data_IF_912708476096
#
_entry.id   IF_912708476096
#
_cell.length_a   1.000
_cell.length_b   1.000
_cell.length_c   1.000
_cell.angle_alpha   90.00
_cell.angle_beta   90.00
_cell.angle_gamma   90.00
#
_symmetry.space_group_name_H-M   'P 1'
#
loop_
_entity.id
_entity.type
_entity.pdbx_description
1 polymer ?
#
# COMPACT_ATOMS: atom_id res chain seq x y z
N UNK A 1 -39.28 41.05 -79.75
CA UNK A 1 -39.49 42.61 -79.37
C UNK A 1 -39.93 42.60 -77.47
N UNK A 2 -39.96 43.22 -76.69
CA UNK A 2 -39.77 43.58 -75.60
C UNK A 2 -39.80 42.03 -74.35
N UNK A 3 -39.10 42.03 -73.45
CA UNK A 3 -38.98 42.61 -72.33
C UNK A 3 -40.26 42.99 -71.46
N UNK A 4 -40.45 42.37 -69.97
CA UNK A 4 -40.32 42.75 -68.91
C UNK A 4 -40.15 41.43 -67.67
N UNK A 5 -39.57 42.10 -66.80
CA UNK A 5 -39.03 41.97 -65.53
C UNK A 5 -39.64 41.58 -64.61
N UNK A 6 -40.10 40.76 -63.81
CA UNK A 6 -40.32 41.41 -62.37
C UNK A 6 -39.70 41.22 -61.27
N UNK A 7 -39.22 41.88 -60.31
CA UNK A 7 -38.41 42.26 -59.14
C UNK A 7 -38.91 41.49 -58.07
N UNK A 8 -38.35 40.84 -57.22
CA UNK A 8 -38.90 40.64 -55.92
C UNK A 8 -37.81 39.69 -54.79
N UNK A 9 -37.23 41.01 -53.86
CA UNK A 9 -36.79 40.85 -52.92
C UNK A 9 -35.89 39.55 -51.99
N UNK A 10 -34.77 39.79 -52.10
CA UNK A 10 -33.88 39.02 -51.65
C UNK A 10 -32.92 39.55 -50.10
N UNK A 11 -33.64 38.92 -48.65
CA UNK A 11 -33.11 39.93 -47.52
C UNK A 11 -31.77 39.13 -47.39
N UNK A 12 -31.14 39.90 -46.98
CA UNK A 12 -29.20 39.38 -47.05
C UNK A 12 -29.14 39.70 -45.24
N UNK A 13 -29.54 38.27 -44.56
CA UNK A 13 -29.02 37.61 -43.20
C UNK A 13 -27.44 37.64 -42.55
N UNK A 14 -27.23 38.93 -42.39
CA UNK A 14 -25.57 38.63 -41.85
C UNK A 14 -25.56 37.63 -40.67
N UNK A 15 -25.17 36.44 -40.57
CA UNK A 15 -24.84 35.48 -39.55
C UNK A 15 -23.45 35.47 -39.29
N UNK A 16 -23.44 36.08 -38.07
CA UNK A 16 -22.08 36.72 -37.37
C UNK A 16 -21.31 35.29 -37.03
N UNK A 17 -20.53 34.45 -37.48
CA UNK A 17 -19.69 33.42 -36.83
C UNK A 17 -19.11 34.13 -35.97
N UNK A 18 -19.56 33.25 -34.64
CA UNK A 18 -18.44 33.83 -33.71
C UNK A 18 -17.83 32.34 -33.74
N UNK A 19 -16.30 32.80 -33.61
CA UNK A 19 -14.88 31.78 -33.38
C UNK A 19 -15.44 31.09 -31.97
N UNK A 20 -15.87 30.49 -32.05
CA UNK A 20 -16.17 29.09 -30.34
C UNK A 20 -14.59 28.92 -30.58
N UNK A 21 -13.56 29.06 -29.74
CA UNK A 21 -12.56 28.53 -29.66
C UNK A 21 -12.89 26.69 -29.48
N UNK A 22 -12.45 25.67 -29.54
CA UNK A 22 -12.54 24.87 -29.24
C UNK A 22 -12.07 24.13 -28.14
N UNK A 23 -13.31 23.96 -27.18
CA UNK A 23 -12.78 23.16 -25.75
C UNK A 23 -11.88 22.53 -26.09
N UNK A 24 -10.21 22.37 -26.11
CA UNK A 24 -9.34 21.56 -26.26
C UNK A 24 -10.34 20.01 -25.04
N UNK A 25 -10.70 18.91 -25.50
CA UNK A 25 -10.81 17.93 -24.93
C UNK A 25 -9.37 17.64 -24.14
N UNK A 26 -9.30 17.29 -22.75
CA UNK A 26 -8.53 17.12 -21.88
C UNK A 26 -8.09 15.36 -22.24
N UNK A 27 -6.49 14.98 -22.79
CA UNK A 27 -6.44 13.69 -22.68
C UNK A 27 -6.60 13.00 -21.90
N UNK A 28 -7.38 11.81 -21.62
CA UNK A 28 -7.33 11.00 -20.57
C UNK A 28 -6.35 11.14 -19.79
N UNK A 29 -4.92 10.66 -20.11
CA UNK A 29 -3.82 10.73 -19.73
C UNK A 29 -3.17 12.05 -18.46
N UNK A 30 -3.89 12.84 -19.04
CA UNK A 30 -3.74 13.95 -18.36
C UNK A 30 -4.24 14.26 -17.13
N UNK A 31 -5.43 13.99 -16.99
CA UNK A 31 -6.43 13.89 -16.28
C UNK A 31 -6.09 12.69 -14.86
N UNK A 32 -5.68 11.32 -15.76
CA UNK A 32 -5.21 10.38 -14.49
C UNK A 32 -3.65 11.40 -14.28
N UNK A 33 -2.50 12.01 -14.73
CA UNK A 33 -1.04 12.44 -13.98
C UNK A 33 -1.97 13.58 -13.01
N UNK A 34 -3.07 14.60 -13.95
CA UNK A 34 -3.47 15.33 -12.56
C UNK A 34 -3.76 15.06 -10.99
N UNK A 35 -4.86 13.87 -11.37
CA UNK A 35 -4.89 13.17 -10.07
C UNK A 35 -3.97 12.49 -9.54
N UNK A 36 -3.02 11.88 -9.62
CA UNK A 36 -2.19 11.06 -9.58
C UNK A 36 -1.27 11.87 -8.98
N UNK A 37 -0.88 12.85 -8.93
CA UNK A 37 -0.28 14.24 -8.61
C UNK A 37 -0.89 14.97 -7.51
N UNK A 38 -2.02 15.15 -7.43
CA UNK A 38 -3.01 15.41 -6.57
C UNK A 38 -3.12 14.22 -5.02
N UNK A 39 -2.76 13.60 -5.43
CA UNK A 39 -3.00 11.97 -4.39
C UNK A 39 -1.55 12.09 -3.80
N UNK A 40 -0.40 12.61 -5.13
CA UNK A 40 1.25 12.46 -4.22
C UNK A 40 1.16 13.51 -3.48
N UNK A 41 0.49 14.72 -3.55
CA UNK A 41 0.83 16.01 -2.31
C UNK A 41 0.03 15.75 -1.37
N UNK A 42 -1.30 14.50 -1.30
CA UNK A 42 -1.81 14.19 -0.01
C UNK A 42 -0.98 13.76 0.84
N UNK A 43 -0.28 12.58 0.36
CA UNK A 43 1.05 11.66 1.25
C UNK A 43 1.82 12.34 2.33
N UNK A 44 2.31 13.73 1.59
CA UNK A 44 3.42 13.87 2.77
C UNK A 44 2.84 15.27 3.15
N UNK A 45 1.81 15.57 3.19
CA UNK A 45 0.80 16.33 3.91
C UNK A 45 0.57 15.95 5.71
N UNK A 46 0.68 16.46 6.04
CA UNK A 46 0.67 15.84 7.93
C UNK A 46 -0.54 16.34 8.64
N UNK A 47 -1.34 17.72 7.84
CA UNK A 47 -3.03 17.26 8.60
C UNK A 47 -3.88 16.47 7.70
N UNK A 48 -3.65 16.23 6.69
CA UNK A 48 -3.98 15.46 5.80
C UNK A 48 -3.77 14.28 6.47
N UNK A 49 -3.07 13.27 6.75
CA UNK A 49 -2.29 12.29 7.60
C UNK A 49 -2.61 11.97 8.82
N UNK A 50 -2.79 13.25 9.64
CA UNK A 50 -3.39 13.49 11.22
C UNK A 50 -5.17 12.67 10.78
N UNK A 51 -5.33 13.70 9.70
CA UNK A 51 -7.31 13.83 9.31
C UNK A 51 -7.61 12.66 8.92
N UNK A 52 -6.66 11.54 8.56
CA UNK A 52 -7.31 10.40 7.71
C UNK A 52 -7.04 9.29 8.71
N UNK A 53 -5.73 9.36 9.65
CA UNK A 53 -5.73 8.58 10.70
C UNK A 53 -6.90 8.14 11.47
N UNK A 54 -7.48 10.01 11.97
CA UNK A 54 -8.65 10.04 12.83
C UNK A 54 -9.88 9.31 12.12
N UNK A 55 -10.21 9.54 10.62
CA UNK A 55 -11.58 8.72 10.10
C UNK A 55 -10.87 7.38 10.15
N UNK A 56 -9.60 7.04 10.23
CA UNK A 56 -9.41 5.11 10.49
C UNK A 56 -9.95 4.92 11.61
N UNK A 57 -9.35 5.58 12.56
CA UNK A 57 -9.72 4.95 13.87
C UNK A 57 -11.17 4.95 13.79
N UNK A 58 -11.61 5.67 13.57
CA UNK A 58 -13.20 5.84 13.55
C UNK A 58 -13.84 4.74 12.66
N UNK A 59 -13.45 4.63 11.82
CA UNK A 59 -13.96 3.98 10.75
C UNK A 59 -13.75 2.87 11.64
N UNK A 60 -12.83 2.08 12.13
CA UNK A 60 -13.01 0.99 12.87
C UNK A 60 -13.50 0.79 14.06
N UNK A 61 -13.94 1.34 14.96
CA UNK A 61 -15.22 1.01 15.83
C UNK A 61 -16.75 1.42 15.14
N UNK A 62 -16.64 1.69 14.12
CA UNK A 62 -17.93 1.80 13.48
C UNK A 62 -18.12 0.69 12.79
N UNK A 63 -16.92 0.27 12.02
CA UNK A 63 -16.99 -1.45 12.00
C UNK A 63 -17.25 -2.48 12.94
N UNK A 64 -16.65 -1.97 14.03
CA UNK A 64 -17.47 -3.02 15.63
C UNK A 64 -18.87 -2.77 15.89
N UNK A 65 -20.03 -2.00 15.10
CA UNK A 65 -20.58 -1.10 15.79
C UNK A 65 -20.76 -0.29 16.74
N UNK A 66 -19.58 0.09 17.35
CA UNK A 66 -19.28 1.09 18.36
C UNK A 66 -18.65 2.17 18.08
N UNK A 67 -19.01 3.49 19.52
CA UNK A 67 -19.25 4.69 19.28
C UNK A 67 -17.15 4.62 19.23
N UNK A 68 -16.59 5.41 18.21
CA UNK A 68 -15.24 5.65 18.11
C UNK A 68 -14.94 6.62 19.86
N UNK A 69 -14.20 6.14 20.24
CA UNK A 69 -13.78 7.17 20.94
C UNK A 69 -12.57 7.98 21.06
N UNK A 70 -12.13 9.24 21.72
CA UNK A 70 -11.61 10.46 21.22
C UNK A 70 -10.05 9.78 20.94
N UNK A 71 -10.00 10.19 19.45
CA UNK A 71 -8.16 9.76 18.96
C UNK A 71 -7.07 10.31 19.47
N UNK A 72 -7.07 10.88 20.75
CA UNK A 72 -6.09 11.33 22.07
C UNK A 72 -7.06 11.24 22.84
N UNK A 73 -6.54 11.18 24.09
CA UNK A 73 -7.26 11.40 25.58
C UNK A 73 -6.05 12.21 26.08
N UNK A 74 -6.65 12.98 27.01
CA UNK A 74 -5.79 13.83 27.88
C UNK A 74 -4.86 13.47 28.09
N UNK A 75 -3.77 14.51 27.23
CA UNK A 75 -2.30 14.32 28.01
C UNK A 75 -1.22 13.39 26.70
N UNK A 76 -2.18 13.06 25.36
CA UNK A 76 -1.46 12.17 24.68
C UNK A 76 -1.04 12.80 24.09
N UNK A 77 -1.40 14.09 23.32
CA UNK A 77 -0.46 15.16 22.64
C UNK A 77 0.80 15.35 22.98
N UNK A 78 0.98 15.38 23.92
CA UNK A 78 2.61 15.84 24.38
C UNK A 78 3.57 14.35 24.92
N UNK A 79 2.83 13.77 25.45
CA UNK A 79 3.85 12.28 26.38
C UNK A 79 4.49 11.55 24.80
N UNK A 80 5.41 10.80 25.68
CA UNK A 80 6.67 9.87 25.14
C UNK A 80 6.41 8.72 25.82
N UNK A 81 6.85 7.47 24.90
CA UNK A 81 6.87 6.07 25.73
C UNK A 81 8.05 5.79 25.25
N UNK A 82 9.15 4.70 26.02
CA UNK A 82 10.01 4.08 26.08
C UNK A 82 9.40 3.16 24.64
N UNK A 83 10.24 2.93 23.45
CA UNK A 83 10.45 1.89 22.48
C UNK A 83 11.44 1.16 22.40
N UNK A 84 11.71 -0.36 22.50
CA UNK A 84 13.02 -1.26 22.27
C UNK A 84 13.49 -0.55 20.94
N UNK A 85 14.95 -0.63 20.32
CA UNK A 85 15.64 -0.19 19.73
C UNK A 85 15.74 -1.91 18.42
N UNK A 86 15.97 -2.79 19.16
CA UNK A 86 15.63 -4.06 18.84
C UNK A 86 14.47 -4.81 17.85
N UNK A 87 13.25 -4.08 18.56
CA UNK A 87 11.51 -4.09 18.11
C UNK A 87 11.61 -3.46 17.25
N UNK A 88 11.97 -2.34 16.99
CA UNK A 88 12.04 -1.21 15.71
C UNK A 88 13.06 -1.72 14.28
N UNK A 89 13.94 -2.07 14.78
CA UNK A 89 14.82 -2.45 13.55
C UNK A 89 14.68 -3.44 12.92
N UNK A 90 13.71 -4.71 14.01
CA UNK A 90 13.18 -5.88 13.29
C UNK A 90 12.32 -5.56 12.12
N UNK A 91 11.13 -4.69 13.30
CA UNK A 91 9.60 -4.21 12.26
C UNK A 91 10.22 -3.33 11.16
N UNK A 92 11.02 -2.44 11.17
CA UNK A 92 11.40 -1.99 9.97
C UNK A 92 12.50 -2.35 8.79
N UNK A 93 12.63 -3.92 9.10
CA UNK A 93 13.34 -4.70 8.17
C UNK A 93 12.46 -6.27 7.79
N UNK A 94 11.19 -5.97 8.16
CA UNK A 94 10.37 -6.99 7.90
C UNK A 94 9.15 -6.69 7.15
N UNK A 95 9.26 -5.24 6.62
CA UNK A 95 8.02 -5.05 5.38
C UNK A 95 8.18 -5.74 4.14
N UNK A 96 9.50 -5.95 3.79
CA UNK A 96 9.18 -6.51 2.45
C UNK A 96 8.79 -8.56 2.27
N UNK A 97 9.17 -8.53 3.63
CA UNK A 97 8.28 -10.12 3.96
C UNK A 97 6.43 -10.16 3.56
N UNK A 98 6.08 -9.13 5.01
CA UNK A 98 4.50 -9.18 4.63
C UNK A 98 4.46 -9.13 3.08
N UNK A 99 4.85 -7.45 2.39
CA UNK A 99 4.84 -7.27 0.90
C UNK A 99 4.47 -8.66 0.21
N UNK A 100 5.56 -9.39 0.38
CA UNK A 100 6.08 -11.00 -0.37
C UNK A 100 4.56 -11.85 -0.05
N UNK A 101 4.19 -11.85 1.69
CA UNK A 101 3.35 -12.59 1.86
C UNK A 101 1.96 -12.47 1.35
N UNK A 102 1.75 -11.65 1.00
CA UNK A 102 0.33 -11.51 0.97
C UNK A 102 0.39 -10.73 -0.63
N UNK A 103 1.47 -10.70 -1.32
CA UNK A 103 1.44 -10.64 -2.62
C UNK A 103 1.95 -12.75 -3.20
N UNK A 104 2.17 -13.43 -2.74
CA UNK A 104 2.20 -14.32 -2.93
C UNK A 104 0.87 -15.10 -2.72
N UNK A 105 -0.02 -14.75 -1.50
CA UNK A 105 -1.42 -14.98 -2.09
C UNK A 105 -2.29 -14.75 -2.56
N UNK A 106 -1.99 -13.20 -3.76
CA UNK A 106 -2.88 -12.51 -4.47
C UNK A 106 -2.43 -13.17 -5.55
N UNK A 107 -1.06 -13.32 -5.94
CA UNK A 107 -0.67 -14.26 -7.26
C UNK A 107 -1.13 -16.04 -7.11
N UNK A 108 -1.19 -16.66 -5.93
CA UNK A 108 -1.61 -18.03 -5.95
C UNK A 108 -2.96 -17.75 -6.19
N UNK A 109 -4.13 -17.19 -6.07
CA UNK A 109 -5.55 -16.87 -5.57
C UNK A 109 -5.86 -16.58 -7.62
N UNK A 110 -4.82 -15.53 -8.00
CA UNK A 110 -4.99 -15.37 -9.83
C UNK A 110 -4.72 -16.56 -10.62
N UNK A 111 -3.67 -17.44 -10.79
CA UNK A 111 -2.98 -18.02 -10.83
C UNK A 111 -3.57 -19.48 -10.62
N UNK A 112 -3.05 -19.80 -9.54
CA UNK A 112 -3.67 -21.32 -9.40
C UNK A 112 -1.99 -22.02 -8.69
N UNK A 113 -1.16 -21.14 -8.70
CA UNK A 113 0.24 -21.44 -8.65
C UNK A 113 0.63 -21.67 -6.94
N UNK A 114 1.86 -22.20 -6.97
CA UNK A 114 1.60 -22.52 -5.12
C UNK A 114 2.84 -21.36 -4.99
N UNK A 115 3.11 -21.49 -3.94
CA UNK A 115 4.07 -19.92 -2.84
C UNK A 115 5.01 -20.92 -3.50
N UNK A 116 5.93 -21.79 -3.91
CA UNK A 116 6.64 -21.98 -3.94
C UNK A 116 7.46 -21.71 -5.77
N UNK A 117 6.46 -22.16 -6.16
CA UNK A 117 6.99 -22.54 -7.78
C UNK A 117 6.54 -20.41 -7.69
N UNK A 118 6.14 -20.11 -7.67
CA UNK A 118 6.27 -17.98 -7.20
C UNK A 118 7.32 -17.80 -6.87
N UNK A 119 7.70 -17.91 -5.83
CA UNK A 119 8.56 -17.84 -4.87
C UNK A 119 10.35 -17.94 -6.15
N UNK A 120 10.35 -19.61 -6.37
CA UNK A 120 11.46 -20.21 -8.05
C UNK A 120 11.26 -19.19 -8.55
N UNK A 121 10.42 -18.77 -9.39
CA UNK A 121 10.61 -17.86 -10.27
C UNK A 121 10.93 -16.23 -10.50
N UNK A 122 10.79 -16.01 -8.85
CA UNK A 122 11.60 -15.20 -8.64
C UNK A 122 12.69 -14.81 -8.69
N UNK A 123 13.58 -15.93 -7.21
CA UNK A 123 15.16 -16.15 -7.61
C UNK A 123 15.63 -16.35 -8.85
N UNK A 124 15.00 -17.29 -9.46
CA UNK A 124 15.80 -17.21 -10.93
C UNK A 124 15.14 -16.00 -11.67
N UNK A 125 15.20 -14.95 -11.33
CA UNK A 125 14.88 -14.10 -12.08
C UNK A 125 13.85 -13.97 -13.34
N UNK A 126 13.17 -14.91 -13.44
CA UNK A 126 11.97 -15.27 -14.33
C UNK A 126 10.42 -15.03 -14.09
N UNK A 127 10.20 -14.13 -12.95
CA UNK A 127 8.58 -13.54 -12.18
C UNK A 127 8.57 -12.25 -13.67
N UNK A 128 7.19 -12.72 -14.45
CA UNK A 128 6.66 -11.48 -15.39
C UNK A 128 6.77 -10.29 -14.87
N UNK A 129 6.40 -9.21 -15.86
CA UNK A 129 6.36 -7.91 -15.57
C UNK A 129 5.36 -7.37 -14.85
N UNK A 130 4.12 -8.26 -14.62
CA UNK A 130 3.03 -8.15 -14.06
C UNK A 130 2.82 -8.34 -12.38
N UNK A 131 4.08 -9.73 -12.19
CA UNK A 131 4.29 -10.52 -11.21
C UNK A 131 5.27 -8.81 -10.33
N UNK A 132 6.17 -8.54 -11.00
CA UNK A 132 7.20 -7.48 -10.64
C UNK A 132 5.91 -6.26 -10.08
N UNK A 133 5.57 -5.92 -10.94
CA UNK A 133 4.69 -4.61 -10.56
C UNK A 133 3.95 -4.82 -9.52
N UNK A 134 3.30 -5.75 -8.95
CA UNK A 134 2.37 -5.96 -7.86
C UNK A 134 3.11 -6.29 -6.81
N UNK A 135 4.04 -6.88 -6.70
CA UNK A 135 5.06 -7.46 -5.65
C UNK A 135 5.81 -5.77 -5.05
N UNK A 136 6.11 -4.89 -6.17
CA UNK A 136 6.42 -3.96 -5.39
C UNK A 136 5.29 -2.48 -5.57
N UNK A 137 4.27 -2.96 -5.48
CA UNK A 137 3.54 -2.16 -5.09
C UNK A 137 3.18 -2.34 -3.88
N UNK A 138 3.09 -3.68 -3.33
CA UNK A 138 2.68 -4.35 -1.99
C UNK A 138 4.07 -3.97 -1.27
N UNK A 139 5.69 -4.13 -1.99
CA UNK A 139 6.50 -3.58 -0.86
C UNK A 139 6.36 -2.42 -0.69
N UNK A 140 5.76 -1.32 -1.85
CA UNK A 140 5.66 0.04 -1.29
C UNK A 140 5.00 0.46 -0.55
N UNK A 141 3.67 0.04 -0.43
CA UNK A 141 3.08 -0.16 1.20
C UNK A 141 3.14 -0.47 2.36
N UNK A 142 3.88 -1.55 2.42
CA UNK A 142 4.33 -1.89 4.03
C UNK A 142 5.61 -0.91 4.22
N UNK A 143 6.30 -0.67 3.35
CA UNK A 143 7.74 0.29 3.59
C UNK A 143 6.91 1.96 4.22
N UNK A 144 6.18 2.22 3.17
CA UNK A 144 5.23 2.99 3.29
C UNK A 144 4.64 3.58 5.25
N UNK A 145 4.09 2.36 5.39
CA UNK A 145 3.52 2.15 6.98
C UNK A 145 4.57 2.16 7.41
N UNK A 146 5.88 1.55 7.77
CA UNK A 146 6.75 1.83 8.57
C UNK A 146 7.01 3.47 8.79
N UNK A 147 7.63 3.94 8.13
CA UNK A 147 7.98 5.18 7.64
C UNK A 147 7.25 6.32 9.45
N UNK A 148 5.87 6.72 9.13
CA UNK A 148 5.76 7.66 10.33
C UNK A 148 5.69 6.66 11.74
N UNK A 149 6.54 5.25 11.94
CA UNK A 149 6.54 4.86 13.25
C UNK A 149 7.92 5.22 13.64
N UNK A 150 8.82 5.44 12.37
CA UNK A 150 10.55 6.71 12.99
C UNK A 150 10.06 7.84 13.13
N UNK A 151 8.76 8.85 13.07
CA UNK A 151 8.42 9.91 13.39
C UNK A 151 7.80 10.79 12.11
N UNK A 152 6.55 11.21 12.33
CA UNK A 152 5.75 11.76 11.64
C UNK A 152 6.67 12.42 10.25
N UNK A 153 7.41 13.58 11.03
CA UNK A 153 8.78 13.93 9.32
C UNK A 153 8.94 12.66 8.40
N UNK A 154 8.48 11.85 8.63
CA UNK A 154 9.01 10.80 7.25
C UNK A 154 8.73 11.08 6.37
N UNK A 155 7.24 11.09 6.71
CA UNK A 155 6.61 11.68 5.16
C UNK A 155 6.83 12.53 4.35
N UNK A 156 7.38 13.77 5.08
CA UNK A 156 8.01 14.91 4.40
C UNK A 156 9.19 14.06 3.07
N UNK A 157 9.82 12.91 2.90
CA UNK A 157 11.03 12.55 2.47
C UNK A 157 10.66 13.18 0.91
N UNK A 158 11.94 13.01 0.36
CA UNK A 158 11.17 12.89 -1.43
C UNK A 158 11.25 11.95 -2.07
N UNK A 159 11.33 10.91 -1.24
CA UNK A 159 10.76 9.29 -2.00
C UNK A 159 9.55 8.69 -1.68
N UNK A 160 9.13 9.55 -0.55
CA UNK A 160 7.76 9.29 -0.44
C UNK A 160 6.38 9.83 -0.86
N UNK A 161 6.35 9.27 -2.13
CA UNK A 161 5.71 9.55 -3.12
C UNK A 161 5.10 8.32 -3.70
N UNK A 162 3.55 8.44 -4.95
CA UNK A 162 3.23 7.91 -5.20
C UNK A 162 4.18 7.06 -7.12
N UNK A 163 3.78 5.94 -6.43
CA UNK A 163 5.33 4.61 -7.06
C UNK A 163 5.52 5.19 -8.36
N UNK A 164 4.31 5.50 -9.40
CA UNK A 164 4.39 5.70 -11.02
C UNK A 164 5.35 7.01 -10.58
N UNK A 165 5.88 7.84 -9.58
CA UNK A 165 6.48 8.75 -9.52
C UNK A 165 7.51 8.68 -9.06
N UNK A 166 7.89 7.58 -8.56
CA UNK A 166 9.35 7.40 -7.82
C UNK A 166 10.31 7.06 -9.55
N UNK A 167 11.73 7.37 -8.86
CA UNK A 167 12.43 7.38 -10.31
C UNK A 167 13.03 5.49 -10.03
N UNK A 168 13.04 5.00 -10.91
CA UNK A 168 13.23 3.61 -11.13
C UNK A 168 14.25 3.02 -10.63
N UNK A 169 15.02 3.71 -9.87
CA UNK A 169 15.93 2.81 -8.68
C UNK A 169 15.17 2.70 -7.76
N UNK A 170 14.27 3.70 -7.37
CA UNK A 170 13.47 3.40 -5.92
C UNK A 170 12.64 2.62 -5.98
N UNK A 171 11.72 2.30 -7.64
CA UNK A 171 10.91 1.08 -7.58
C UNK A 171 11.96 0.10 -7.07
N UNK A 172 12.94 -0.09 -8.08
CA UNK A 172 13.91 -1.67 -8.06
C UNK A 172 14.37 -1.72 -6.64
N UNK A 173 15.02 -1.04 -5.09
CA UNK A 173 14.92 -1.46 -4.62
C UNK A 173 13.56 -2.02 -3.87
N UNK A 174 12.33 -1.30 -3.97
CA UNK A 174 11.04 -2.09 -3.51
C UNK A 174 11.45 -3.81 -4.12
N UNK A 175 11.26 -4.19 -5.12
CA UNK A 175 12.09 -4.74 -5.39
C UNK A 175 12.90 -5.86 -5.27
N UNK A 176 14.03 -5.46 -5.07
CA UNK A 176 15.35 -5.98 -4.89
C UNK A 176 15.15 -6.67 -3.18
N UNK A 177 14.11 -5.85 -2.34
CA UNK A 177 13.47 -6.11 -0.78
C UNK A 177 12.63 -7.62 -1.06
N UNK A 178 11.57 -7.78 -1.94
CA UNK A 178 10.96 -8.85 -2.61
C UNK A 178 11.69 -10.14 -2.44
N UNK A 179 13.14 -9.79 -4.00
CA UNK A 179 13.93 -10.74 -4.05
C UNK A 179 14.62 -11.63 -2.73
N UNK A 180 15.11 -10.43 -1.88
CA UNK A 180 15.61 -11.08 -0.72
C UNK A 180 15.01 -11.64 0.24
N UNK A 181 13.75 -11.44 0.28
CA UNK A 181 12.37 -11.84 1.01
C UNK A 181 12.51 -13.24 0.54
N UNK A 182 12.53 -13.36 -0.72
CA UNK A 182 11.70 -14.72 -1.32
C UNK A 182 13.12 -15.82 -1.66
N UNK A 183 14.06 -15.28 -1.28
CA UNK A 183 15.27 -16.74 -1.11
C UNK A 183 15.11 -17.06 0.54
N UNK A 184 15.14 -16.42 1.20
CA UNK A 184 14.78 -16.42 2.78
C UNK A 184 14.01 -17.47 2.69
N UNK A 185 12.63 -16.90 2.73
CA UNK A 185 11.17 -17.51 2.50
C UNK A 185 11.23 -18.70 1.67
N UNK A 186 11.65 -19.18 0.64
CA UNK A 186 11.86 -20.21 -0.09
C UNK A 186 12.62 -21.02 0.52
N UNK A 187 13.62 -20.83 1.03
CA UNK A 187 14.85 -21.75 1.90
C UNK A 187 13.64 -22.28 2.83
N UNK A 188 13.14 -21.68 3.45
CA UNK A 188 12.50 -21.92 4.97
C UNK A 188 10.63 -22.52 4.93
N UNK A 189 10.55 -22.74 3.12
CA UNK A 189 9.42 -23.64 2.74
C UNK A 189 9.80 -25.41 1.80
N UNK A 190 11.39 -25.23 1.75
CA UNK A 190 11.45 -26.03 0.71
C UNK A 190 11.45 -27.81 1.84
N UNK A 191 11.17 -27.92 2.70
CA UNK A 191 10.47 -29.10 3.36
C UNK A 191 8.54 -29.84 2.66
N UNK A 192 8.21 -28.30 2.25
CA UNK A 192 6.78 -28.45 1.63
C UNK A 192 6.39 -28.16 0.36
N UNK A 193 7.55 -28.16 -0.96
CA UNK A 193 7.84 -27.60 -1.78
C UNK A 193 6.96 -28.68 -2.87
N UNK A 194 6.99 -30.12 -2.45
CA UNK A 194 6.03 -30.89 -3.75
C UNK A 194 5.04 -30.85 -2.94
N UNK A 195 4.10 -30.55 -1.72
CA UNK A 195 2.99 -30.55 -1.40
C UNK A 195 2.27 -29.52 -2.27
N UNK A 196 0.81 -29.70 -1.89
CA UNK A 196 -0.19 -28.55 -2.15
C UNK A 196 -0.50 -27.47 -1.39
N UNK A 197 -0.99 -26.35 -2.37
CA UNK A 197 -0.88 -25.00 -2.40
C UNK A 197 -1.54 -25.09 -0.79
N UNK A 198 -2.52 -25.66 -0.06
CA UNK A 198 -3.35 -25.68 1.10
C UNK A 198 -1.59 -25.92 2.27
N UNK A 199 -1.10 -27.16 2.20
CA UNK A 199 0.21 -27.20 3.09
C UNK A 199 0.97 -25.87 3.33
N UNK A 200 1.45 -25.53 1.68
CA UNK A 200 2.20 -24.47 1.82
C UNK A 200 1.66 -23.25 2.47
N UNK A 201 0.63 -22.65 2.37
CA UNK A 201 -0.25 -21.45 3.05
C UNK A 201 -0.48 -22.11 4.64
N UNK A 202 -0.41 -23.02 4.90
CA UNK A 202 -0.30 -23.73 6.34
C UNK A 202 1.27 -23.54 6.97
N UNK A 203 2.38 -23.83 6.22
CA UNK A 203 3.58 -23.24 6.21
C UNK A 203 3.98 -21.92 6.56
N UNK A 204 3.39 -21.09 5.74
CA UNK A 204 3.40 -19.88 5.70
C UNK A 204 3.31 -18.90 6.96
N UNK A 205 1.78 -19.61 6.97
CA UNK A 205 0.88 -19.30 8.59
C UNK A 205 2.05 -19.36 9.58
N UNK A 206 2.50 -20.71 10.08
CA UNK A 206 3.37 -21.10 10.80
C UNK A 206 4.36 -20.25 11.25
N UNK A 207 4.95 -20.09 9.55
CA UNK A 207 6.27 -19.10 9.41
C UNK A 207 6.10 -17.76 9.92
N UNK A 208 4.51 -17.07 9.56
CA UNK A 208 4.48 -15.47 9.99
C UNK A 208 4.50 -15.30 11.35
N UNK A 209 4.11 -16.79 12.45
CA UNK A 209 3.80 -16.46 13.58
C UNK A 209 5.54 -16.65 14.60
N UNK A 210 6.49 -17.13 14.01
CA UNK A 210 7.77 -17.48 14.35
C UNK A 210 8.49 -16.12 14.43
N UNK A 211 8.75 -16.15 15.45
CA UNK A 211 9.52 -14.67 15.53
C UNK A 211 10.78 -15.73 15.81
N UNK A 212 11.66 -16.24 16.00
CA UNK A 212 13.23 -16.36 15.36
C UNK A 212 12.91 -16.32 13.97
N UNK A 213 12.31 -17.13 12.97
CA UNK A 213 11.91 -16.81 12.34
C UNK A 213 11.71 -14.93 10.87
N UNK A 214 11.21 -14.05 12.16
CA UNK A 214 10.80 -12.67 11.65
C UNK A 214 12.12 -12.20 11.83
N UNK A 215 13.10 -12.44 12.85
CA UNK A 215 14.62 -12.17 13.25
C UNK A 215 15.85 -12.42 12.22
N UNK A 216 15.30 -13.58 11.48
CA UNK A 216 16.14 -14.72 11.05
C UNK A 216 15.56 -13.27 9.49
N UNK A 217 14.51 -13.36 9.09
CA UNK A 217 14.36 -12.51 8.13
C UNK A 217 14.69 -10.96 7.63
N UNK A 218 14.63 -10.40 9.20
CA UNK A 218 14.94 -9.13 8.92
C UNK A 218 16.41 -9.02 8.64
N UNK A 219 17.25 -10.06 9.63
CA UNK A 219 18.59 -9.70 9.37
C UNK A 219 18.75 -9.92 7.82
N UNK A 220 18.24 -10.69 6.94
CA UNK A 220 18.62 -10.58 5.72
C UNK A 220 18.08 -9.79 4.86
N UNK A 221 16.87 -9.33 4.86
CA UNK A 221 16.27 -7.75 4.37
C UNK A 221 17.40 -7.03 4.84
N UNK A 222 17.93 -6.57 5.71
CA UNK A 222 19.12 -5.60 6.45
C UNK A 222 20.44 -5.71 5.54
N UNK A 223 20.65 -7.24 5.39
CA UNK A 223 22.21 -7.47 4.25
C UNK A 223 22.25 -7.03 3.35
N UNK A 224 20.74 -7.14 2.57
CA UNK A 224 20.31 -7.48 1.09
C UNK A 224 20.02 -5.84 0.64
N UNK A 225 20.13 -4.89 1.58
CA UNK A 225 19.86 -3.27 1.53
C UNK A 225 21.25 -2.61 1.27
N UNK A 226 22.52 -3.33 2.10
CA UNK A 226 23.62 -2.82 2.38
C UNK A 226 24.55 -4.04 0.75
N UNK A 227 24.05 -4.62 0.43
CA UNK A 227 24.21 -5.86 -1.21
C UNK A 227 24.34 -4.72 -2.30
N UNK A 228 22.90 -4.34 -2.04
CA UNK A 228 22.20 -3.53 -3.19
C UNK A 228 23.01 -2.22 -3.30
N UNK A 229 23.53 -1.45 -2.61
CA UNK A 229 24.58 -0.60 -2.78
C UNK A 229 25.87 -0.73 -2.83
N UNK A 230 26.39 -1.96 -2.67
CA UNK A 230 27.58 -2.83 -3.32
C UNK A 230 28.83 -2.43 -2.16
N UNK A 231 27.59 -2.48 -0.49
CA UNK A 231 28.45 -2.25 0.58
C UNK A 231 28.36 -3.72 1.32
N UNK A 232 29.26 -3.62 2.40
CA UNK A 232 29.44 -5.12 3.25
C UNK A 232 28.01 -4.55 4.37
N UNK A 233 27.49 -5.42 4.34
CA UNK A 233 26.64 -5.51 5.77
C UNK A 233 27.32 -5.26 7.11
N UNK A 234 26.67 -4.09 8.20
CA UNK A 234 27.29 -4.41 9.13
C UNK A 234 26.46 -5.39 10.16
N UNK A 235 26.95 -6.09 11.35
CA UNK A 235 26.31 -6.25 12.08
C UNK A 235 24.57 -5.95 12.32
N UNK A 236 23.65 -6.75 12.05
CA UNK A 236 22.24 -6.55 12.19
C UNK A 236 21.83 -6.03 13.27
N UNK A 237 22.12 -6.19 14.59
CA UNK A 237 22.12 -5.72 15.81
C UNK A 237 23.68 -5.68 16.62
N UNK A 238 23.60 -4.67 16.75
CA UNK A 238 25.00 -4.58 18.23
C UNK A 238 24.59 -4.80 19.80
N UNK A 239 25.13 -4.77 20.48
CA UNK A 239 24.94 -5.54 21.56
C UNK A 239 24.64 -4.15 22.67
N UNK A 240 24.77 -3.00 22.13
CA UNK A 240 24.20 -1.53 22.96
C UNK A 240 22.94 -1.39 22.14
N UNK A 241 22.36 -1.59 20.85
CA UNK A 241 20.92 -1.75 20.65
C UNK A 241 20.28 -3.11 20.93
N UNK A 242 20.52 -3.94 21.56
CA UNK A 242 19.93 -5.27 21.98
C UNK A 242 18.99 -4.45 23.35
N UNK A 243 19.77 -4.01 23.91
CA UNK A 243 19.19 -3.57 25.33
C UNK A 243 19.08 -1.80 25.42
N UNK A 244 18.67 -1.09 24.24
CA UNK A 244 18.64 -0.05 24.14
C UNK A 244 17.05 0.89 23.50
N UNK A 245 16.59 1.73 24.58
CA UNK A 245 15.60 2.52 24.25
C UNK A 245 15.31 3.36 23.58
N UNK A 246 14.52 4.15 22.67
CA UNK A 246 14.33 5.50 22.25
C UNK A 246 12.84 6.01 22.74
N UNK A 247 12.76 7.25 23.17
CA UNK A 247 11.25 7.78 23.47
C UNK A 247 10.50 7.84 22.23
N UNK A 248 9.56 7.73 21.81
CA UNK A 248 8.45 8.01 21.32
C UNK A 248 7.39 8.36 21.07
N UNK A 249 6.65 9.68 20.44
CA UNK A 249 5.10 10.05 20.65
C UNK A 249 4.05 9.39 21.03
N UNK A 250 3.59 9.11 21.74
CA UNK A 250 2.18 8.49 21.58
C UNK A 250 1.49 9.18 20.38
N UNK A 251 1.11 10.23 20.24
CA UNK A 251 0.32 10.96 19.24
C UNK A 251 0.97 10.79 18.00
N UNK A 252 2.14 10.38 17.59
CA UNK A 252 2.95 9.82 16.54
C UNK A 252 2.36 8.66 16.05
N UNK A 253 2.81 7.51 16.96
CA UNK A 253 2.72 6.32 16.84
C UNK A 253 0.95 5.85 17.04
N UNK A 254 0.22 6.87 17.34
CA UNK A 254 -1.55 6.73 17.33
C UNK A 254 -1.77 7.10 15.85
N UNK A 255 -0.91 8.15 15.06
CA UNK A 255 -0.98 8.39 13.74
C UNK A 255 -0.94 6.99 12.98
N UNK A 256 0.43 6.62 13.48
CA UNK A 256 1.22 5.77 12.70
C UNK A 256 0.58 4.12 12.54
N UNK A 257 -0.22 3.62 13.42
CA UNK A 257 -1.03 3.14 13.82
C UNK A 257 -2.47 3.03 13.06
N UNK A 258 -3.31 3.95 12.69
CA UNK A 258 -4.57 4.37 12.10
C UNK A 258 -3.77 4.75 10.51
N UNK A 259 -2.79 5.05 9.97
CA UNK A 259 -3.09 5.36 8.10
C UNK A 259 -2.39 4.41 7.58
N UNK A 260 -2.04 3.07 8.06
CA UNK A 260 -2.07 2.07 7.20
C UNK A 260 -2.61 1.94 5.71
N UNK A 261 -4.16 1.87 6.34
CA UNK A 261 -5.26 1.67 5.26
C UNK A 261 -5.13 2.77 4.35
N UNK A 262 -4.80 3.99 4.41
CA UNK A 262 -4.37 5.16 3.76
C UNK A 262 -3.65 4.97 2.51
N UNK A 263 -2.36 4.46 2.91
CA UNK A 263 -1.32 3.49 2.63
C UNK A 263 -1.74 2.36 1.29
N UNK A 264 -2.62 1.52 1.83
CA UNK A 264 -3.08 0.40 1.10
C UNK A 264 -3.45 1.07 0.06
N UNK A 265 -5.19 2.14 0.36
CA UNK A 265 -5.43 2.20 -0.68
C UNK A 265 -4.68 2.64 -2.04
N UNK A 266 -3.88 3.57 -1.38
CA UNK A 266 -3.01 4.44 -2.26
C UNK A 266 -2.29 3.44 -3.07
N UNK A 267 -1.36 2.66 -3.13
CA UNK A 267 -0.63 1.50 -3.48
C UNK A 267 -1.91 0.85 -4.50
N UNK A 268 -2.57 0.37 -3.53
CA UNK A 268 -3.85 -0.79 -4.67
C UNK A 268 -4.44 0.27 -5.51
N UNK A 269 -4.77 1.52 -5.11
CA UNK A 269 -5.07 2.33 -6.51
C UNK A 269 -4.32 2.45 -7.34
N UNK A 270 -3.21 2.90 -7.29
CA UNK A 270 -2.47 2.98 -8.11
C UNK A 270 -2.23 2.05 -8.70
N UNK A 271 -1.83 0.52 -8.62
CA UNK A 271 -1.84 -0.93 -9.47
C UNK A 271 -2.90 -0.53 -10.19
N UNK A 272 -4.36 -0.19 -9.62
CA UNK A 272 -5.55 -0.61 -10.42
C UNK A 272 -5.77 0.72 -11.76
N UNK A 273 -4.90 1.78 -11.68
CA UNK A 273 -4.84 2.79 -12.59
C UNK A 273 -3.73 2.53 -13.33
N UNK A 274 -2.80 2.00 -13.08
CA UNK A 274 -1.57 0.84 -14.20
C UNK A 274 -2.57 0.47 -15.18
N UNK A 275 -2.97 -0.55 -14.36
CA UNK A 275 -3.37 -1.83 -15.36
C UNK A 275 -4.78 -1.57 -15.95
N UNK A 276 -5.46 -0.81 -15.08
CA UNK A 276 -6.94 -0.74 -16.27
C UNK A 276 -6.90 0.65 -17.05
N UNK A 277 -6.17 1.68 -16.96
CA UNK A 277 -6.09 2.75 -17.19
C UNK A 277 -7.26 3.56 -16.97
N UNK A 278 -7.87 3.43 -16.03
CA UNK A 278 -8.97 4.12 -15.21
C UNK A 278 -8.36 5.59 -14.41
N UNK A 279 -9.07 6.43 -14.26
CA UNK A 279 -8.73 7.68 -13.49
C UNK A 279 -8.77 7.36 -11.85
N UNK A 280 -8.02 7.90 -11.10
CA UNK A 280 -7.84 7.76 -9.81
C UNK A 280 -9.64 7.99 -9.20
N UNK A 281 -10.06 9.16 -9.68
CA UNK A 281 -11.32 9.20 -9.44
C UNK A 281 -12.64 8.03 -9.26
N UNK A 282 -12.51 7.79 -10.09
CA UNK A 282 -13.59 6.88 -11.30
C UNK A 282 -13.26 5.49 -10.52
N UNK A 283 -12.08 4.67 -9.89
CA UNK A 283 -11.54 4.02 -9.22
C UNK A 283 -12.14 4.34 -7.43
N UNK A 284 -11.86 5.20 -6.86
CA UNK A 284 -12.72 5.68 -6.01
C UNK A 284 -14.08 5.79 -5.94
N UNK A 285 -14.72 6.72 -6.64
CA UNK A 285 -16.01 6.19 -6.90
C UNK A 285 -16.96 4.85 -6.83
N UNK A 286 -15.76 4.08 -7.41
CA UNK A 286 -16.36 2.68 -7.08
C UNK A 286 -16.46 1.68 -6.04
N UNK A 287 -15.39 1.99 -5.58
CA UNK A 287 -14.96 1.58 -4.13
C UNK A 287 -15.91 2.54 -3.26
N UNK A 288 -15.72 3.16 -3.19
CA UNK A 288 -17.26 4.44 -2.11
C UNK A 288 -18.92 3.79 -2.51
N UNK A 289 -19.32 3.74 -3.57
CA UNK A 289 -20.29 3.02 -4.00
C UNK A 289 -20.72 1.35 -4.10
N UNK A 290 -19.48 0.58 -3.78
CA UNK A 290 -19.29 -0.76 -3.79
C UNK A 290 -19.75 -1.46 -5.06
N UNK A 291 -19.78 -0.38 -5.89
CA UNK A 291 -19.25 -1.39 -7.50
C UNK A 291 -18.06 -1.85 -8.09
N UNK A 292 -17.07 -2.10 -7.43
CA UNK A 292 -16.26 -2.34 -7.73
C UNK A 292 -16.42 -3.98 -8.09
N UNK A 293 -15.28 -4.90 -8.78
CA UNK A 293 -15.33 -6.08 -9.02
C UNK A 293 -14.77 -7.23 -7.56
N UNK A 294 -15.31 -8.08 -6.84
CA UNK A 294 -14.58 -8.75 -5.82
C UNK A 294 -13.12 -9.34 -6.40
N UNK A 295 -12.91 -9.58 -7.63
CA UNK A 295 -11.21 -9.34 -7.52
C UNK A 295 -10.22 -7.80 -6.86
N UNK A 296 -10.92 -7.26 -7.44
CA UNK A 296 -10.12 -5.74 -7.34
C UNK A 296 -10.35 -5.72 -5.75
N UNK A 297 -11.87 -5.50 -4.91
CA UNK A 297 -11.96 -5.74 -3.79
C UNK A 297 -10.84 -6.77 -2.66
N UNK A 298 -10.87 -7.66 -3.31
CA UNK A 298 -10.50 -8.67 -2.57
C UNK A 298 -8.59 -8.22 -3.03
N UNK A 299 -8.39 -7.52 -4.14
CA UNK A 299 -6.84 -7.03 -4.07
C UNK A 299 -6.90 -6.04 -3.08
N UNK A 300 -7.20 -5.12 -3.13
CA UNK A 300 -7.14 -3.77 -2.07
C UNK A 300 -7.11 -4.07 -0.35
N UNK A 301 -8.32 -5.38 -0.18
CA UNK A 301 -8.23 -5.96 1.11
C UNK A 301 -6.77 -6.46 1.43
N UNK A 302 -6.10 -7.23 0.51
CA UNK A 302 -5.10 -7.30 0.86
C UNK A 302 -4.00 -6.72 0.89
N UNK A 303 -3.99 -5.65 0.08
CA UNK A 303 -3.26 -4.28 0.81
C UNK A 303 -3.46 -4.19 1.90
N UNK A 304 -4.60 -3.81 2.10
CA UNK A 304 -4.85 -3.56 4.03
C UNK A 304 -4.43 -4.74 4.78
N UNK A 305 -4.40 -5.91 4.57
CA UNK A 305 -3.54 -6.92 5.19
C UNK A 305 -2.23 -6.67 5.19
N UNK A 306 -1.79 -6.21 4.15
CA UNK A 306 -0.41 -6.02 4.24
C UNK A 306 0.19 -5.25 4.93
N UNK A 307 -0.33 -3.96 5.26
CA UNK A 307 0.02 -2.76 5.78
C UNK A 307 -0.16 -2.90 7.09
N UNK A 308 -1.15 -3.29 7.65
CA UNK A 308 -1.74 -3.94 9.26
C UNK A 308 -0.78 -5.09 9.92
N UNK A 309 -0.12 -5.47 8.69
CA UNK A 309 1.01 -6.70 9.09
C UNK A 309 1.96 -6.07 9.66
N UNK A 310 2.36 -5.26 8.80
CA UNK A 310 4.09 -4.23 8.78
C UNK A 310 3.74 -3.46 9.62
N UNK A 311 2.65 -2.80 10.55
CA UNK A 311 2.46 -2.23 11.31
C UNK A 311 2.73 -2.65 12.58
N UNK A 312 2.27 -4.28 12.59
CA UNK A 312 2.08 -5.04 14.27
C UNK A 312 3.44 -5.10 14.96
N UNK A 313 4.95 -5.27 14.51
CA UNK A 313 5.67 -5.46 15.34
C UNK A 313 6.27 -4.51 15.80
N UNK A 314 6.30 -3.12 15.04
CA UNK A 314 6.48 -1.68 15.78
C UNK A 314 5.61 -1.78 17.24
N UNK A 315 4.54 -2.34 17.64
CA UNK A 315 3.40 -2.44 18.62
C UNK A 315 4.02 -3.38 19.56
N UNK A 316 5.09 -4.14 18.84
CA UNK A 316 5.71 -5.22 20.00
C UNK A 316 5.86 -6.31 18.97
N UNK A 317 6.71 -7.20 19.29
CA UNK A 317 7.38 -8.47 18.02
C UNK A 317 6.16 -9.59 18.54
N UNK A 318 5.42 -9.28 19.59
CA UNK A 318 4.64 -10.58 20.55
C UNK A 318 3.31 -10.34 19.33
N UNK A 319 3.33 -9.19 18.97
CA UNK A 319 1.82 -9.47 18.07
C UNK A 319 1.99 -10.50 16.86
N UNK A 320 2.68 -11.04 16.56
CA UNK A 320 2.95 -11.70 15.03
C UNK A 320 2.48 -13.21 15.52
N UNK A 321 2.57 -13.73 16.94
CA UNK A 321 1.65 -14.59 17.16
C UNK A 321 0.20 -14.54 17.28
N UNK A 322 -0.47 -13.77 17.05
CA UNK A 322 -1.78 -13.47 17.76
C UNK A 322 -2.27 -14.29 16.29
N UNK A 323 -4.07 -15.17 16.84
CA UNK A 323 -4.51 -15.77 15.38
C UNK A 323 -4.29 -14.88 14.25
N UNK A 324 -5.32 -13.51 14.39
CA UNK A 324 -5.40 -13.07 13.80
C UNK A 324 -4.41 -12.06 12.48
N UNK A 325 -3.20 -12.07 12.83
CA UNK A 325 -1.39 -12.52 12.34
C UNK A 325 -1.88 -13.33 10.95
N UNK A 326 -2.39 -14.02 10.19
CA UNK A 326 -2.73 -14.56 9.14
C UNK A 326 -2.43 -14.28 7.82
N UNK A 327 -2.15 -15.65 6.74
CA UNK A 327 -2.81 -15.21 5.43
C UNK A 327 -4.02 -14.74 5.35
N UNK A 328 -4.00 -13.79 4.32
CA UNK A 328 -5.38 -13.70 3.80
C UNK A 328 -6.17 -14.75 3.16
N UNK A 329 -5.67 -15.77 2.81
CA UNK A 329 -6.13 -17.19 2.40
C UNK A 329 -6.85 -17.97 3.14
N UNK A 330 -6.49 -17.53 4.83
CA UNK A 330 -7.17 -17.98 5.68
C UNK A 330 -7.84 -17.43 6.45
N UNK A 331 -8.64 -15.83 5.76
CA UNK A 331 -8.85 -14.25 6.68
C UNK A 331 -10.92 -15.06 6.66
N UNK A 332 -11.61 -14.86 7.35
CA UNK A 332 -12.84 -14.95 7.55
C UNK A 332 -13.37 -14.32 6.58
N UNK A 333 -14.65 -13.42 5.90
CA UNK A 333 -15.17 -12.56 5.27
C UNK A 333 -15.27 -11.67 6.35
N UNK A 334 -15.52 -11.94 7.55
CA UNK A 334 -15.64 -10.78 8.65
C UNK A 334 -14.33 -10.25 8.99
N UNK A 335 -13.27 -11.20 8.63
CA UNK A 335 -12.11 -10.01 8.93
C UNK A 335 -11.87 -9.85 7.87
N UNK A 336 -12.09 -10.09 6.41
CA UNK A 336 -12.00 -9.35 4.97
C UNK A 336 -12.99 -8.03 5.23
N UNK A 337 -14.11 -7.89 5.73
CA UNK A 337 -15.35 -7.00 5.74
C UNK A 337 -14.78 -5.73 6.30
N UNK A 338 -13.33 -6.17 7.86
CA UNK A 338 -12.86 -5.04 8.14
C UNK A 338 -11.59 -4.00 7.87
N UNK A 339 -10.86 -5.21 7.03
CA UNK A 339 -10.59 -4.39 5.84
C UNK A 339 -10.94 -3.26 5.04
N UNK A 340 -12.00 -3.64 4.54
CA UNK A 340 -12.58 -3.54 3.21
C UNK A 340 -13.69 -2.27 3.90
N UNK A 341 -13.38 -1.89 4.91
CA UNK A 341 -14.35 -0.60 6.07
C UNK A 341 -13.58 0.52 5.87
N UNK A 342 -12.37 0.19 6.11
CA UNK A 342 -10.55 0.93 6.25
C UNK A 342 -10.09 1.30 4.82
N UNK A 343 -10.73 0.60 4.15
CA UNK A 343 -9.62 0.66 2.31
C UNK A 343 -11.47 1.99 2.04
N UNK A 344 -12.67 1.86 1.98
CA UNK A 344 -13.48 2.75 1.87
C UNK A 344 -13.47 3.99 2.91
N UNK A 345 -13.17 4.21 3.80
CA UNK A 345 -13.06 5.40 4.51
C UNK A 345 -11.80 5.86 3.98
N UNK A 346 -10.67 5.30 4.19
CA UNK A 346 -9.37 6.16 3.53
C UNK A 346 -10.12 6.65 1.56
N UNK A 347 -11.21 5.98 0.96
CA UNK A 347 -11.46 6.09 -0.40
C UNK A 347 -12.07 7.38 -0.04
N UNK A 348 -13.35 7.41 0.52
CA UNK A 348 -14.13 8.81 0.89
C UNK A 348 -13.21 9.82 1.52
N UNK A 349 -12.17 9.97 1.97
CA UNK A 349 -11.61 10.99 2.43
C UNK A 349 -10.42 12.01 1.50
N UNK A 350 -9.88 10.03 0.36
CA UNK A 350 -9.00 10.93 -0.50
C UNK A 350 -9.75 11.61 -1.77
N UNK A 351 -10.93 11.03 -1.75
CA UNK A 351 -11.82 11.19 -3.04
C UNK A 351 -12.43 13.07 -2.89
N UNK A 352 -12.90 13.28 -1.65
CA UNK A 352 -13.38 14.94 -0.73
C UNK A 352 -12.11 15.48 -0.93
N UNK A 353 -11.00 15.06 -1.11
CA UNK A 353 -9.54 15.74 -1.34
C UNK A 353 -9.06 16.07 -2.89
N UNK A 354 -9.48 14.96 -3.92
CA UNK A 354 -9.26 15.52 -5.01
C UNK A 354 -10.41 16.54 -5.63
#
# INVERSE_FOLDING_TARGET
MKVVRHTGHLLLLCLVLSCMKPQQEEDQTQYIEREVSAIDSLLRNEAFTLAIAQSQNAAYYTGLGETAPSFLLPGEDTANVPVSRRVQKVATNLAGFYALECGLGALSAKTGHKPTDILQSIVSNQADSATVLLLSRFANATWKTGQPFHGLERIKRPIFRVVSLLPPNEVRKDYDQILAASGTLLTAMQDVGSNSLEVQMQKLRSLLHDESFAVRMATAQDAAYYTAQKKTAPPFLTSDEEKATVMTSIKEQKIATNVAGFYALECGLNYLVTTQGKRPSTILNAIVSDSISREDRDLLCRFANATWKASQPFRGLKRISRATFTPFYFLSEADIDKDWVQVKAAAKRVLAAL
#
